data_IF_623791015831
#
_entry.id   IF_623791015831
#
_cell.length_a   1.000
_cell.length_b   1.000
_cell.length_c   1.000
_cell.angle_alpha   90.00
_cell.angle_beta   90.00
_cell.angle_gamma   90.00
#
_symmetry.space_group_name_H-M   'P 1'
#
loop_
_entity.id
_entity.type
_entity.pdbx_description
1 polymer ?
#
# COMPACT_ATOMS: atom_id res chain seq x y z
N UNK A 1 10.54 14.86 11.51
CA UNK A 1 10.50 14.50 9.44
C UNK A 1 10.19 13.01 9.50
N UNK A 2 9.18 12.26 9.47
CA UNK A 2 9.81 11.12 8.86
C UNK A 2 10.07 11.34 7.16
N UNK A 3 10.70 10.09 6.82
CA UNK A 3 11.46 9.72 5.65
C UNK A 3 10.84 8.32 4.86
N UNK A 4 10.26 8.40 4.14
CA UNK A 4 9.95 7.32 3.04
C UNK A 4 11.45 6.92 2.17
N UNK A 5 11.64 5.68 2.40
CA UNK A 5 12.67 4.85 1.32
C UNK A 5 12.46 3.96 0.75
N UNK A 6 12.67 4.39 -0.50
CA UNK A 6 12.08 3.43 -1.71
C UNK A 6 12.67 2.57 -2.27
N UNK A 7 13.35 1.57 -1.68
CA UNK A 7 14.00 0.39 -1.95
C UNK A 7 14.42 -0.31 -3.56
N UNK A 8 13.02 -0.14 -3.82
CA UNK A 8 13.27 -0.90 -5.51
C UNK A 8 14.26 0.63 -6.10
N UNK A 9 13.48 1.85 -5.85
CA UNK A 9 13.69 3.01 -6.58
C UNK A 9 15.59 3.91 -6.16
N UNK A 10 16.10 3.26 -5.21
CA UNK A 10 17.22 3.77 -4.29
C UNK A 10 16.70 5.43 -4.18
N UNK A 11 15.52 5.08 -3.73
CA UNK A 11 15.04 7.36 -3.58
C UNK A 11 14.66 7.32 -1.65
N UNK A 12 14.99 8.33 -1.69
CA UNK A 12 14.05 8.61 0.09
C UNK A 12 13.47 9.78 -0.25
N UNK A 13 12.41 10.28 0.55
CA UNK A 13 11.69 11.41 0.60
C UNK A 13 11.51 11.55 1.98
N UNK A 14 11.56 12.85 2.23
CA UNK A 14 10.86 13.51 3.40
C UNK A 14 9.22 14.12 2.75
N UNK A 15 8.74 13.51 4.47
CA UNK A 15 6.91 13.86 3.80
C UNK A 15 6.54 14.60 5.57
N UNK A 16 5.62 15.30 6.15
CA UNK A 16 5.26 15.50 7.12
C UNK A 16 4.68 14.34 7.25
N UNK A 17 4.56 14.40 9.34
CA UNK A 17 3.71 12.93 10.11
C UNK A 17 1.88 13.12 9.39
N UNK A 18 1.89 11.77 8.79
CA UNK A 18 0.40 11.44 8.62
C UNK A 18 0.35 11.65 7.26
N UNK A 19 1.57 12.07 6.31
CA UNK A 19 1.23 12.03 5.29
C UNK A 19 1.03 10.81 4.17
N UNK A 20 -0.02 11.09 3.46
CA UNK A 20 -0.15 9.82 2.56
C UNK A 20 0.77 9.12 1.45
N UNK A 21 0.81 7.80 1.83
CA UNK A 21 2.12 6.92 1.16
C UNK A 21 1.97 7.33 -0.26
N UNK A 22 0.66 7.20 -0.84
CA UNK A 22 0.30 7.36 -2.29
C UNK A 22 0.78 8.31 -2.99
N UNK A 23 0.12 9.58 -2.36
CA UNK A 23 0.60 11.22 -2.64
C UNK A 23 1.86 11.32 -2.28
N UNK A 24 2.82 11.38 -1.49
CA UNK A 24 4.16 11.11 -1.25
C UNK A 24 4.60 10.52 -2.32
N UNK A 25 4.92 9.49 -2.71
CA UNK A 25 5.01 7.96 -3.95
C UNK A 25 5.39 9.54 -4.84
N UNK A 26 4.05 9.42 -5.29
CA UNK A 26 3.70 9.86 -6.90
C UNK A 26 4.01 11.64 -7.11
N UNK A 27 4.51 12.07 -5.77
CA UNK A 27 5.09 13.50 -6.14
C UNK A 27 6.19 13.33 -6.17
N UNK A 28 6.95 12.43 -5.73
CA UNK A 28 8.48 12.55 -5.68
C UNK A 28 8.74 11.34 -7.17
N UNK A 29 7.62 11.32 -8.08
CA UNK A 29 7.92 10.38 -9.64
C UNK A 29 8.34 8.63 -9.23
N UNK A 30 7.77 8.39 -7.88
CA UNK A 30 7.46 6.96 -7.54
C UNK A 30 6.53 6.58 -7.74
N UNK A 31 6.60 5.57 -9.21
CA UNK A 31 5.22 5.15 -9.46
C UNK A 31 4.93 3.60 -8.47
N UNK A 32 3.88 3.58 -7.75
CA UNK A 32 3.32 2.78 -7.23
C UNK A 32 2.83 1.27 -8.33
N UNK A 33 2.52 1.34 -9.37
CA UNK A 33 1.51 1.15 -9.90
C UNK A 33 2.54 -0.34 -11.09
N UNK A 34 1.85 -1.48 -11.49
CA UNK A 34 2.21 -2.35 -12.08
C UNK A 34 1.80 -2.63 -13.63
N UNK A 35 2.06 -2.64 -14.36
CA UNK A 35 1.30 -2.18 -16.15
C UNK A 35 0.18 -1.90 -15.81
N UNK A 36 -0.93 -2.82 -16.63
CA UNK A 36 -2.61 -1.88 -17.05
C UNK A 36 -2.98 -1.30 -15.13
N UNK A 37 -2.75 -1.46 -14.10
CA UNK A 37 -2.88 -1.02 -13.16
C UNK A 37 -2.28 0.78 -12.96
N UNK A 38 -2.06 1.33 -14.16
CA UNK A 38 -1.74 2.38 -14.17
C UNK A 38 -2.51 3.02 -14.96
N UNK A 39 -3.69 2.41 -15.58
CA UNK A 39 -4.44 2.70 -16.07
C UNK A 39 -6.10 2.74 -15.53
N UNK A 40 -6.13 1.61 -14.93
CA UNK A 40 -7.12 1.34 -14.40
C UNK A 40 -7.15 1.78 -12.31
N UNK A 41 -6.63 2.16 -12.20
CA UNK A 41 -6.26 2.56 -10.46
C UNK A 41 -7.42 3.58 -10.43
N UNK A 42 -7.96 3.21 -9.03
CA UNK A 42 -9.23 3.90 -8.75
C UNK A 42 -8.63 5.69 -8.38
N UNK A 43 -7.22 6.12 -8.93
CA UNK A 43 -7.09 7.68 -8.09
C UNK A 43 -6.33 7.42 -7.01
N UNK A 44 -6.96 6.40 -6.13
CA UNK A 44 -6.14 6.22 -4.93
C UNK A 44 -7.65 6.76 -3.51
N UNK A 45 -9.04 6.43 -3.82
CA UNK A 45 -10.05 6.54 -3.13
C UNK A 45 -10.13 4.64 -2.43
N UNK A 46 -9.35 3.61 -2.73
CA UNK A 46 -9.66 2.70 -1.78
C UNK A 46 -10.33 1.88 -2.93
N UNK A 47 -11.12 1.69 -3.75
CA UNK A 47 -11.55 1.01 -4.21
C UNK A 47 -11.30 -0.24 -5.42
N UNK A 48 -9.67 -0.47 -5.57
CA UNK A 48 -9.56 -0.79 -6.77
C UNK A 48 -8.35 -2.34 -5.98
N UNK A 49 -7.57 -1.89 -4.67
CA UNK A 49 -6.68 -2.64 -4.35
C UNK A 49 -5.26 -3.04 -4.90
N UNK A 50 -5.24 -2.09 -6.24
CA UNK A 50 -3.97 -2.12 -7.29
C UNK A 50 -2.65 -1.35 -6.50
N UNK A 51 -3.04 -0.13 -5.77
CA UNK A 51 -1.78 0.54 -4.99
C UNK A 51 -0.76 -0.46 -4.37
N UNK A 52 -0.58 -1.90 -4.01
CA UNK A 52 -0.24 -2.28 -2.96
C UNK A 52 1.57 -2.07 -3.17
N UNK A 53 2.28 -1.87 -2.15
CA UNK A 53 3.46 -1.56 -1.54
C UNK A 53 3.63 -2.76 -0.63
N UNK A 54 5.06 -2.99 -0.08
CA UNK A 54 5.47 -4.03 1.08
C UNK A 54 5.77 -3.30 1.40
N UNK A 55 6.07 -3.05 2.79
CA UNK A 55 6.98 -2.78 4.06
C UNK A 55 8.12 -3.71 4.38
N UNK A 56 8.67 -2.97 3.91
CA UNK A 56 10.23 -3.60 4.67
C UNK A 56 10.53 -3.31 6.22
N UNK A 57 10.62 -2.26 6.42
CA UNK A 57 10.65 -1.87 7.84
C UNK A 57 9.88 -0.63 8.58
N UNK A 58 9.77 -0.47 9.18
CA UNK A 58 9.06 0.59 10.23
C UNK A 58 7.33 0.73 10.46
N UNK A 59 6.98 -0.84 10.27
CA UNK A 59 5.53 -1.35 10.47
C UNK A 59 4.95 -0.15 11.16
N UNK A 60 5.39 -0.07 12.22
CA UNK A 60 5.01 0.55 13.56
C UNK A 60 4.56 2.37 12.95
N UNK A 61 5.34 2.54 12.57
CA UNK A 61 5.35 3.83 12.10
C UNK A 61 4.01 4.62 11.34
N UNK A 62 3.71 3.54 10.55
CA UNK A 62 2.10 3.57 9.74
C UNK A 62 0.86 3.10 10.24
N UNK A 63 -0.30 4.23 9.58
CA UNK A 63 -1.22 4.07 10.56
C UNK A 63 -1.98 2.79 10.46
N UNK A 64 -3.07 2.50 11.48
CA UNK A 64 -3.49 0.98 11.63
C UNK A 64 -4.15 0.59 9.96
N UNK A 65 -4.39 -0.21 9.36
CA UNK A 65 -4.81 -1.29 8.40
C UNK A 65 -5.89 -0.72 8.62
N UNK A 66 -6.68 -0.45 7.29
CA UNK A 66 -8.33 0.28 7.47
C UNK A 66 -8.90 -1.07 6.71
N UNK A 67 -10.41 -0.92 6.94
CA UNK A 67 -11.00 -2.24 6.47
C UNK A 67 -11.04 -2.55 4.99
N UNK A 68 -10.64 -1.60 4.36
CA UNK A 68 -10.30 -1.78 2.76
C UNK A 68 -9.31 -2.35 2.34
N UNK A 69 -8.18 -2.20 3.17
CA UNK A 69 -6.64 -2.94 3.78
C UNK A 69 -6.64 -4.51 4.04
N UNK A 70 -8.13 -4.99 5.31
CA UNK A 70 -8.46 -6.33 5.53
C UNK A 70 -8.90 -6.82 4.63
N UNK A 71 -9.55 -6.81 3.61
CA UNK A 71 -10.22 -7.06 3.01
C UNK A 71 -9.35 -7.64 1.52
N UNK A 72 -8.88 -6.43 0.93
CA UNK A 72 -8.29 -6.07 -0.64
C UNK A 72 -6.69 -7.11 0.08
N UNK A 73 -6.58 -7.31 1.26
CA UNK A 73 -5.12 -7.88 1.09
C UNK A 73 -5.28 -9.33 2.26
N UNK A 74 -6.55 -9.45 2.27
CA UNK A 74 -6.82 -11.15 3.33
C UNK A 74 -5.82 -12.25 3.06
N UNK A 75 -5.13 -12.29 1.90
CA UNK A 75 -4.59 -13.41 1.25
C UNK A 75 -3.01 -12.86 0.69
N UNK A 76 -2.63 -11.78 1.21
CA UNK A 76 -1.13 -11.81 0.81
C UNK A 76 -0.53 -11.58 2.24
N UNK A 77 0.89 -11.26 2.18
CA UNK A 77 1.66 -11.09 3.13
C UNK A 77 1.30 -10.21 4.13
N UNK A 78 1.00 -10.07 5.26
CA UNK A 78 0.91 -9.33 6.48
C UNK A 78 1.48 -7.62 6.17
N UNK A 79 2.88 -7.43 5.99
CA UNK A 79 3.53 -6.71 5.83
C UNK A 79 3.11 -6.20 4.23
N UNK A 80 2.06 -6.24 3.30
CA UNK A 80 1.50 -5.61 2.53
C UNK A 80 0.40 -4.25 2.63
N UNK A 81 0.58 -3.45 2.30
CA UNK A 81 -0.31 -1.87 2.66
C UNK A 81 -1.02 -1.42 1.42
N UNK A 82 -1.99 -1.07 1.01
CA UNK A 82 -2.39 -0.31 0.24
C UNK A 82 -1.68 1.14 0.41
N UNK A 83 -1.10 1.59 -0.31
CA UNK A 83 -0.09 2.80 -0.50
C UNK A 83 -1.46 4.23 -0.10
N UNK A 84 -2.60 3.98 -0.99
CA UNK A 84 -3.87 4.94 -0.76
C UNK A 84 -4.37 5.00 0.63
N UNK A 85 -4.21 4.20 1.55
CA UNK A 85 -5.01 3.62 2.83
C UNK A 85 -4.14 4.47 4.35
N UNK A 86 -2.82 4.07 3.62
CA UNK A 86 -1.33 3.94 4.27
C UNK A 86 -1.17 5.72 4.61
N UNK A 87 -0.79 6.04 5.89
CA UNK A 87 -0.74 7.73 6.79
C UNK A 87 1.07 6.56 7.34
N UNK A 88 1.89 8.12 6.77
CA UNK A 88 3.31 7.62 7.27
C UNK A 88 3.32 8.60 8.51
N UNK A 89 3.78 8.09 9.82
CA UNK A 89 4.14 9.06 10.87
C UNK A 89 5.44 9.00 10.98
N UNK A 90 5.91 7.96 10.84
CA UNK A 90 8.11 8.05 11.23
C UNK A 90 8.49 6.93 10.19
N UNK A 91 9.84 6.88 10.16
CA UNK A 91 10.67 6.44 8.74
C UNK A 91 10.63 5.26 8.32
N UNK A 92 10.00 5.34 7.20
CA UNK A 92 9.72 3.50 6.72
C UNK A 92 10.47 3.27 5.82
N UNK A 93 10.91 1.56 5.45
CA UNK A 93 11.42 1.25 3.80
C UNK A 93 9.99 0.49 3.47
N UNK A 94 10.35 1.04 1.91
CA UNK A 94 9.17 -0.07 1.63
C UNK A 94 9.58 -0.08 0.32
N UNK A 95 8.92 -1.30 -0.55
CA UNK A 95 9.36 -1.72 -1.50
C UNK A 95 7.94 -1.39 -2.69
N UNK A 96 8.09 -0.81 -3.71
CA UNK A 96 7.25 -0.70 -4.70
C UNK A 96 7.04 -2.06 -5.35
N UNK A 97 5.94 -2.09 -6.42
CA UNK A 97 5.44 -3.31 -6.97
C UNK A 97 5.83 -4.47 -6.59
N UNK A 98 5.19 -4.60 -5.92
CA UNK A 98 5.91 -6.20 -4.89
C UNK A 98 5.62 -7.55 -5.53
N UNK A 99 6.23 -8.42 -5.71
CA UNK A 99 5.79 -9.67 -6.13
C UNK A 99 4.38 -9.85 -5.54
N UNK A 100 3.82 -10.29 -7.17
CA UNK A 100 2.45 -10.98 -6.43
C UNK A 100 1.51 -10.16 -5.87
N UNK A 101 1.86 -9.04 -5.86
CA UNK A 101 1.20 -7.65 -5.27
C UNK A 101 -0.30 -7.43 -5.55
N UNK A 102 -0.31 -7.57 -7.12
CA UNK A 102 -1.96 -7.78 -7.63
C UNK A 102 -2.46 -8.99 -8.80
N UNK A 103 -3.10 -8.91 -9.09
CA UNK A 103 -3.80 -9.76 -10.25
C UNK A 103 -3.57 -11.14 -10.05
N UNK A 104 -3.64 -12.03 -8.67
CA UNK A 104 -4.43 -13.01 -8.40
C UNK A 104 -5.53 -14.13 -8.10
N UNK A 105 -6.43 -13.49 -8.86
CA UNK A 105 -7.79 -13.75 -8.86
C UNK A 105 -8.67 -13.53 -7.65
N UNK A 106 -9.85 -13.04 -7.83
CA UNK A 106 -10.92 -12.36 -7.15
C UNK A 106 -10.51 -12.27 -5.61
N UNK A 107 -9.67 -11.15 -5.12
CA UNK A 107 -8.91 -10.91 -4.16
C UNK A 107 -10.20 -10.06 -3.31
N UNK A 108 -11.30 -10.13 -3.85
CA UNK A 108 -12.65 -9.15 -2.67
C UNK A 108 -13.04 -10.57 -2.54
N UNK A 109 -13.36 -11.40 -2.58
CA UNK A 109 -14.97 -12.44 -2.24
C UNK A 109 -14.26 -13.37 -1.55
N UNK A 110 -12.72 -13.47 -1.30
CA UNK A 110 -12.58 -14.70 -0.10
C UNK A 110 -11.97 -13.61 0.93
N UNK A 111 -12.04 -12.32 0.50
CA UNK A 111 -11.18 -11.33 1.71
C UNK A 111 -12.33 -10.86 2.23
N UNK A 112 -13.61 -10.56 1.51
CA UNK A 112 -15.21 -10.50 2.22
C UNK A 112 -15.92 -11.43 2.92
N UNK A 113 -15.44 -12.82 2.15
CA UNK A 113 -16.24 -14.03 3.51
C UNK A 113 -15.26 -13.98 4.49
N UNK A 114 -14.12 -14.26 4.54
CA UNK A 114 -12.94 -13.66 5.65
C UNK A 114 -13.31 -12.86 6.83
N UNK A 115 -13.79 -11.70 6.03
CA UNK A 115 -14.22 -10.44 7.20
C UNK A 115 -15.28 -10.55 7.88
N UNK A 116 -16.02 -11.14 7.54
CA UNK A 116 -17.44 -12.00 7.62
C UNK A 116 -17.95 -12.91 8.68
N UNK A 117 -16.82 -13.74 8.47
CA UNK A 117 -17.00 -14.71 9.15
C UNK A 117 -15.77 -14.85 10.50
N UNK A 118 -14.68 -13.75 10.26
CA UNK A 118 -13.70 -13.97 11.31
C UNK A 118 -14.09 -12.94 12.65
N UNK A 119 -15.60 -11.99 12.72
CA UNK A 119 -16.14 -11.79 14.14
C UNK A 119 -16.24 -12.42 15.19
#
# INVERSE_FOLDING_TARGET
MPTIRFEQEGQQVGCIEGANLRKAALSAGVNPYKGLNNLNNCGGVGQCGTCVIEVIEGAQNLSPRSDVEEVYLADRPANYRLSCRTSVNGDVTVRTRPQDGVGQGSNSLIGAVKSLLGR
#
